data_IF_881294156446
#
_entry.id   IF_881294156446
#
_cell.length_a   1.000
_cell.length_b   1.000
_cell.length_c   1.000
_cell.angle_alpha   90.00
_cell.angle_beta   90.00
_cell.angle_gamma   90.00
#
_symmetry.space_group_name_H-M   'P 1'
#
loop_
_entity.id
_entity.type
_entity.pdbx_description
1 polymer ?
#
# COMPACT_ATOMS: atom_id res chain seq x y z
N UNK A 1 -23.38 -1.62 -39.85
CA UNK A 1 -22.58 -0.76 -39.46
C UNK A 1 -21.38 -1.62 -39.98
N UNK A 2 -20.21 -0.79 -40.96
CA UNK A 2 -18.94 -1.25 -40.88
C UNK A 2 -18.28 -1.11 -39.32
N UNK A 3 -17.74 -2.84 -38.95
CA UNK A 3 -17.28 -2.76 -37.61
C UNK A 3 -15.52 -1.89 -37.65
N UNK A 4 -15.53 -1.27 -36.86
CA UNK A 4 -14.11 -0.22 -36.24
C UNK A 4 -13.32 -0.99 -35.88
N UNK A 5 -11.90 -0.86 -36.59
CA UNK A 5 -10.93 -2.00 -35.86
C UNK A 5 -10.07 -1.32 -34.52
N UNK A 6 -9.98 -2.06 -33.81
CA UNK A 6 -9.52 -1.24 -32.66
C UNK A 6 -8.09 -2.22 -32.46
N UNK A 7 -7.27 -1.09 -31.97
CA UNK A 7 -5.85 -1.60 -31.83
C UNK A 7 -5.42 -0.91 -30.45
N UNK A 8 -5.21 -1.63 -29.62
CA UNK A 8 -4.28 -1.36 -27.97
C UNK A 8 -3.13 -1.60 -28.21
N UNK A 9 -2.53 -0.89 -27.23
CA UNK A 9 -1.24 -0.62 -27.25
C UNK A 9 -0.20 0.70 -26.12
N UNK A 10 0.83 0.30 -25.76
CA UNK A 10 1.36 1.33 -24.43
C UNK A 10 1.79 2.18 -24.56
N UNK A 11 2.01 3.36 -23.81
CA UNK A 11 2.65 4.54 -23.45
C UNK A 11 4.40 3.84 -23.58
N UNK A 12 5.17 4.76 -24.72
CA UNK A 12 6.60 3.98 -25.05
C UNK A 12 6.63 2.86 -25.65
N UNK A 13 5.62 2.11 -26.01
CA UNK A 13 5.74 1.42 -26.85
C UNK A 13 5.93 1.60 -28.47
N UNK A 14 5.64 0.40 -29.72
CA UNK A 14 5.25 0.77 -30.76
C UNK A 14 4.02 0.77 -31.49
N UNK A 15 3.45 0.95 -32.17
CA UNK A 15 2.03 0.56 -32.60
C UNK A 15 1.81 0.80 -34.40
N UNK A 16 1.76 -0.01 -34.85
CA UNK A 16 0.87 0.21 -36.55
C UNK A 16 -0.72 0.62 -36.43
N UNK A 17 -0.92 0.84 -36.96
CA UNK A 17 -2.44 0.82 -37.78
C UNK A 17 -2.66 1.12 -39.36
N UNK A 18 -3.63 -0.39 -39.32
CA UNK A 18 -3.43 -0.86 -40.65
C UNK A 18 -4.42 0.05 -41.26
N UNK A 19 -3.93 0.38 -42.71
CA UNK A 19 -4.47 1.17 -43.49
C UNK A 19 -5.62 0.21 -44.33
N UNK A 20 -6.69 0.16 -45.31
CA UNK A 20 -7.76 -0.55 -45.87
C UNK A 20 -7.28 -0.80 -47.63
N UNK A 21 -6.37 -0.47 -47.64
CA UNK A 21 -5.51 -0.28 -49.55
C UNK A 21 -3.97 -0.39 -49.29
N UNK A 22 -3.90 -1.73 -50.65
CA UNK A 22 -2.48 -1.85 -50.57
C UNK A 22 -2.13 -1.62 -51.83
N UNK A 23 -1.15 -1.10 -52.19
CA UNK A 23 -0.37 -0.97 -53.53
C UNK A 23 -0.32 -1.36 -54.16
N UNK A 24 -0.60 -1.91 -55.86
CA UNK A 24 -0.40 -3.07 -55.97
C UNK A 24 1.07 -2.88 -56.55
N UNK A 25 2.11 -3.91 -56.68
CA UNK A 25 3.40 -3.98 -57.06
C UNK A 25 3.80 -3.76 -58.05
N UNK A 26 3.00 -4.00 -59.01
CA UNK A 26 2.90 -3.23 -60.49
C UNK A 26 2.86 -1.50 -60.59
N UNK A 27 2.02 -1.45 -59.48
CA UNK A 27 1.82 0.24 -59.46
C UNK A 27 3.07 0.95 -58.37
N UNK A 28 3.08 2.31 -58.49
CA UNK A 28 3.65 3.32 -57.35
C UNK A 28 2.69 4.33 -56.51
N UNK A 29 2.89 4.38 -55.42
CA UNK A 29 2.46 5.60 -54.24
C UNK A 29 2.52 6.64 -55.33
N UNK A 30 3.49 7.32 -56.35
CA UNK A 30 3.28 8.46 -57.25
C UNK A 30 1.75 8.80 -57.76
N UNK A 31 1.12 7.67 -57.69
CA UNK A 31 -0.46 7.53 -58.57
C UNK A 31 -1.55 7.51 -57.97
N UNK A 32 -1.48 7.63 -56.16
CA UNK A 32 -1.77 8.07 -55.11
C UNK A 32 -1.47 9.60 -54.16
N UNK A 33 -2.57 9.80 -53.40
CA UNK A 33 -2.71 10.27 -52.31
C UNK A 33 -2.94 9.60 -51.10
N UNK A 34 -1.93 9.58 -49.99
CA UNK A 34 -2.50 9.00 -48.76
C UNK A 34 -3.06 10.14 -47.52
N UNK A 35 -3.51 9.79 -47.00
CA UNK A 35 -3.86 10.66 -45.65
C UNK A 35 -4.19 9.78 -44.74
N UNK A 36 -2.99 9.81 -43.96
CA UNK A 36 -3.62 9.42 -42.26
C UNK A 36 -4.15 10.51 -41.14
N UNK A 37 -5.48 10.75 -40.88
CA UNK A 37 -6.03 11.97 -40.21
C UNK A 37 -6.28 11.16 -38.96
N UNK A 38 -6.17 12.08 -37.72
CA UNK A 38 -6.54 11.72 -36.47
C UNK A 38 -7.84 13.04 -36.11
N UNK A 39 -8.58 12.45 -35.45
CA UNK A 39 -10.33 12.81 -35.43
C UNK A 39 -10.47 13.55 -36.70
N UNK A 40 -10.34 13.79 -38.04
CA UNK A 40 -10.75 13.95 -38.94
C UNK A 40 -10.25 14.87 -39.06
N UNK A 41 -9.57 16.13 -38.34
CA UNK A 41 -9.24 17.13 -37.98
C UNK A 41 -7.75 17.14 -38.61
N UNK A 42 -6.70 16.44 -37.67
CA UNK A 42 -5.09 16.73 -37.63
C UNK A 42 -4.91 16.10 -38.60
N UNK A 43 -4.44 15.90 -39.71
CA UNK A 43 -3.63 15.39 -40.85
C UNK A 43 -1.91 15.16 -39.71
N UNK A 44 -2.23 13.93 -39.55
CA UNK A 44 -0.70 12.91 -39.05
C UNK A 44 0.19 13.37 -39.85
N UNK A 45 -0.22 12.47 -40.99
CA UNK A 45 0.49 12.84 -42.15
C UNK A 45 0.35 12.66 -43.59
N UNK A 46 0.60 13.15 -44.51
CA UNK A 46 -0.12 12.81 -45.93
C UNK A 46 1.19 12.88 -47.13
N UNK A 47 0.57 11.66 -47.98
CA UNK A 47 1.76 11.66 -49.12
C UNK A 47 0.86 12.00 -50.53
N UNK A 48 1.53 12.83 -50.90
CA UNK A 48 0.94 12.81 -52.85
C UNK A 48 2.11 12.41 -53.69
N UNK A 49 2.11 12.26 -55.18
CA UNK A 49 2.92 11.94 -56.24
C UNK A 49 4.37 11.54 -55.47
N UNK A 50 4.37 10.32 -54.59
CA UNK A 50 5.13 9.55 -53.99
C UNK A 50 6.23 10.35 -53.04
N UNK A 51 6.14 11.40 -52.86
CA UNK A 51 6.80 12.18 -51.31
C UNK A 51 5.41 12.70 -50.52
N UNK A 52 6.51 12.93 -49.44
CA UNK A 52 5.62 13.44 -47.74
C UNK A 52 5.14 14.52 -48.42
N UNK A 53 4.16 15.13 -47.78
CA UNK A 53 4.01 16.58 -48.10
C UNK A 53 2.85 17.52 -47.35
N UNK A 54 2.78 16.40 -46.29
CA UNK A 54 2.31 17.06 -44.80
C UNK A 54 2.96 16.09 -43.62
N UNK A 55 3.09 16.77 -42.18
CA UNK A 55 3.40 15.55 -41.60
C UNK A 55 2.97 16.88 -39.93
N UNK A 56 2.33 16.53 -39.24
CA UNK A 56 1.68 17.36 -37.92
C UNK A 56 2.99 17.41 -37.18
N UNK A 57 3.40 18.52 -35.91
CA UNK A 57 4.19 18.50 -35.82
C UNK A 57 4.84 17.25 -34.28
N UNK A 58 3.54 17.13 -33.93
CA UNK A 58 3.47 16.22 -32.62
C UNK A 58 4.29 15.25 -33.31
N UNK A 59 3.87 14.66 -34.71
CA UNK A 59 4.29 13.64 -34.85
C UNK A 59 5.59 13.54 -35.61
N UNK A 60 6.13 14.29 -35.68
CA UNK A 60 8.02 14.73 -36.74
C UNK A 60 8.18 13.85 -35.69
N UNK A 61 9.52 13.14 -36.65
CA UNK A 61 9.96 11.81 -35.48
C UNK A 61 9.38 11.22 -35.05
N UNK A 62 8.47 10.42 -35.12
CA UNK A 62 7.42 9.56 -34.05
C UNK A 62 6.55 8.85 -35.46
N UNK A 63 6.88 9.21 -36.61
CA UNK A 63 5.84 8.11 -37.38
C UNK A 63 6.32 7.79 -38.62
N UNK A 64 6.08 6.71 -39.32
CA UNK A 64 6.54 6.34 -40.41
C UNK A 64 5.21 5.69 -41.43
N UNK A 65 5.18 5.80 -42.71
CA UNK A 65 4.50 5.49 -42.81
C UNK A 65 4.97 3.82 -44.11
N UNK A 66 4.41 2.57 -44.43
CA UNK A 66 4.65 1.90 -45.45
C UNK A 66 3.90 2.03 -46.55
N UNK A 67 5.28 2.21 -47.59
CA UNK A 67 4.77 2.62 -48.96
C UNK A 67 3.89 1.83 -50.03
N UNK A 68 3.64 0.71 -49.35
CA UNK A 68 2.84 -0.70 -50.11
C UNK A 68 1.76 -0.98 -49.52
N UNK A 69 1.60 -1.22 -48.07
CA UNK A 69 0.38 -1.15 -47.43
C UNK A 69 -0.29 -0.30 -46.55
N UNK A 70 -0.01 1.25 -46.69
CA UNK A 70 -0.14 2.30 -46.10
C UNK A 70 -0.33 2.28 -44.66
N UNK A 71 0.25 0.95 -44.03
CA UNK A 71 0.35 1.23 -42.60
C UNK A 71 1.01 2.04 -42.04
N UNK A 72 -0.08 3.06 -41.15
CA UNK A 72 1.08 3.76 -40.14
C UNK A 72 1.76 3.53 -39.02
N UNK A 73 2.89 3.36 -38.82
CA UNK A 73 3.76 3.01 -37.62
C UNK A 73 3.86 4.42 -36.39
N UNK A 74 3.71 4.17 -35.11
CA UNK A 74 3.59 5.73 -34.45
C UNK A 74 4.91 5.07 -33.09
N UNK A 75 5.51 5.78 -32.77
CA UNK A 75 6.92 5.10 -31.84
C UNK A 75 7.52 6.56 -31.28
N UNK A 76 7.85 6.44 -30.16
CA UNK A 76 7.29 5.79 -28.70
C UNK A 76 5.81 6.42 -28.80
N UNK A 77 4.48 5.38 -28.00
CA UNK A 77 3.81 6.37 -28.35
C UNK A 77 2.89 6.99 -26.51
N UNK A 78 2.23 7.77 -26.94
CA UNK A 78 1.95 8.74 -26.07
C UNK A 78 0.18 8.74 -25.74
N UNK A 79 -0.33 8.91 -24.14
CA UNK A 79 -1.66 8.82 -24.01
C UNK A 79 -2.27 10.22 -24.97
N UNK A 80 -1.53 10.98 -25.20
CA UNK A 80 -2.48 12.08 -26.74
C UNK A 80 -2.68 11.65 -27.88
N UNK A 81 -1.86 10.27 -28.06
CA UNK A 81 -2.38 9.22 -29.05
C UNK A 81 -3.18 8.41 -29.60
N UNK A 82 -4.07 8.43 -27.78
CA UNK A 82 -5.73 8.04 -28.00
C UNK A 82 -6.51 9.10 -28.51
N UNK A 83 -6.79 7.83 -29.33
CA UNK A 83 -8.86 8.35 -30.19
C UNK A 83 -8.69 7.80 -31.38
N UNK A 84 -9.38 8.53 -32.53
CA UNK A 84 -9.30 7.93 -33.53
C UNK A 84 -9.09 8.37 -34.75
N UNK A 85 -8.21 7.21 -35.61
CA UNK A 85 -7.69 7.13 -37.13
C UNK A 85 -8.59 6.84 -38.27
N UNK A 86 -7.76 8.12 -39.29
CA UNK A 86 -8.38 8.03 -40.81
C UNK A 86 -7.32 7.21 -41.70
N UNK A 87 -7.41 6.72 -42.53
CA UNK A 87 -6.32 6.36 -43.80
C UNK A 87 -7.71 6.68 -45.16
N UNK A 88 -7.34 7.69 -45.38
CA UNK A 88 -8.23 8.28 -46.85
C UNK A 88 -6.83 8.11 -47.92
N UNK A 89 -7.15 7.26 -48.74
CA UNK A 89 -6.69 6.78 -50.03
C UNK A 89 -7.54 7.20 -51.47
N UNK A 90 -6.68 7.96 -52.31
CA UNK A 90 -7.08 8.78 -52.97
C UNK A 90 -6.38 7.95 -54.29
N UNK A 91 -6.56 7.46 -55.46
CA UNK A 91 -6.32 6.69 -56.86
C UNK A 91 -7.06 7.94 -58.00
N UNK A 92 -6.11 8.95 -58.75
CA UNK A 92 -6.52 9.48 -59.76
C UNK A 92 -7.64 10.41 -59.51
N UNK A 93 -7.38 11.00 -57.82
CA UNK A 93 -8.90 11.76 -57.31
C UNK A 93 -9.86 10.96 -57.18
N UNK A 94 -10.10 9.74 -57.04
CA UNK A 94 -11.09 8.52 -56.73
C UNK A 94 -10.93 8.22 -55.15
N UNK A 95 -11.64 8.68 -54.46
CA UNK A 95 -11.46 7.85 -53.38
C UNK A 95 -11.33 6.14 -52.95
N UNK A 96 -10.44 5.77 -52.55
CA UNK A 96 -9.87 4.07 -53.42
C UNK A 96 -10.50 3.31 -51.64
N UNK A 97 -9.91 3.71 -50.60
CA UNK A 97 -10.54 3.51 -49.41
C UNK A 97 -10.41 4.68 -48.32
N UNK A 98 -11.01 4.62 -47.46
CA UNK A 98 -11.61 5.03 -46.01
C UNK A 98 -12.13 4.18 -44.72
N UNK A 99 -11.46 3.78 -44.01
CA UNK A 99 -11.62 3.16 -43.19
C UNK A 99 -10.87 3.95 -41.62
N UNK A 100 -11.82 3.93 -40.33
CA UNK A 100 -11.57 4.70 -39.14
C UNK A 100 -10.82 2.94 -38.02
N UNK A 101 -9.69 3.59 -37.71
CA UNK A 101 -8.86 2.52 -36.62
C UNK A 101 -8.75 3.20 -35.82
N UNK A 102 -9.57 3.02 -34.60
CA UNK A 102 -9.58 3.52 -32.50
C UNK A 102 -8.05 2.61 -32.44
N UNK A 103 -7.24 3.87 -32.07
CA UNK A 103 -6.36 3.63 -31.18
C UNK A 103 -6.82 3.65 -30.22
N UNK A 104 -6.49 2.94 -29.04
CA UNK A 104 -6.91 2.86 -27.92
C UNK A 104 -5.09 2.63 -26.72
N UNK A 105 -4.80 3.87 -26.08
CA UNK A 105 -3.41 3.90 -25.47
C UNK A 105 -3.63 3.41 -23.83
N UNK A 106 -2.69 2.76 -23.59
CA UNK A 106 -2.89 2.26 -21.57
C UNK A 106 -1.07 2.83 -21.38
N UNK A 107 -1.42 3.30 -19.90
CA UNK A 107 -0.30 3.81 -19.29
C UNK A 107 -0.34 2.69 -17.72
N UNK A 108 0.72 2.04 -17.29
CA UNK A 108 0.49 0.84 -15.99
C UNK A 108 0.72 1.77 -14.80
N UNK A 109 -0.50 1.72 -13.98
CA UNK A 109 -0.29 2.13 -12.73
C UNK A 109 0.71 1.89 -11.77
N UNK A 110 0.90 2.90 -10.89
CA UNK A 110 2.50 2.33 -10.18
C UNK A 110 1.42 1.11 -9.24
N UNK A 111 2.72 0.10 -8.34
CA UNK A 111 2.19 -1.14 -7.90
C UNK A 111 1.43 0.20 -6.49
N UNK A 112 -0.07 -0.58 -6.06
CA UNK A 112 -0.44 0.15 -5.21
C UNK A 112 0.20 0.79 -3.66
N UNK A 113 0.07 1.25 -3.06
CA UNK A 113 0.93 1.96 -1.55
C UNK A 113 -0.22 1.65 -1.11
N UNK A 114 -0.13 0.85 0.57
CA UNK A 114 -1.45 0.88 1.40
C UNK A 114 -0.77 1.37 2.10
N UNK A 115 -1.10 2.70 3.12
CA UNK A 115 -0.73 3.43 4.38
C UNK A 115 -2.73 2.74 5.34
N UNK A 116 -2.04 2.32 6.68
CA UNK A 116 -2.98 2.38 7.49
C UNK A 116 -2.58 2.79 8.73
N UNK A 117 -3.34 4.07 9.43
CA UNK A 117 -3.55 4.96 10.47
C UNK A 117 -4.81 4.58 11.32
N UNK A 118 -4.13 4.24 12.43
CA UNK A 118 -5.46 3.89 14.10
C UNK A 118 -6.19 5.21 14.55
N UNK A 119 -7.01 5.20 14.47
CA UNK A 119 -8.32 6.25 14.87
C UNK A 119 -8.37 6.07 16.01
N UNK A 120 -8.89 5.38 16.79
CA UNK A 120 -8.87 4.64 18.16
C UNK A 120 -8.56 3.47 18.29
N UNK A 121 -8.90 3.31 19.67
CA UNK A 121 -8.58 1.83 20.02
C UNK A 121 -8.75 1.21 21.29
N UNK A 122 -9.34 0.20 21.34
CA UNK A 122 -9.79 -0.28 22.52
C UNK A 122 -9.53 -2.21 22.76
N UNK A 123 -10.26 -2.55 23.49
CA UNK A 123 -9.97 -3.76 24.06
C UNK A 123 -10.59 -5.11 22.90
N UNK A 124 -11.72 -4.69 22.42
CA UNK A 124 -12.79 -4.89 21.32
C UNK A 124 -12.09 -4.81 20.05
N UNK A 125 -11.69 -3.86 19.43
CA UNK A 125 -11.37 -3.32 18.03
C UNK A 125 -10.26 -2.49 18.12
N UNK A 126 -9.80 -2.44 16.90
CA UNK A 126 -8.83 -1.13 16.42
C UNK A 126 -9.23 -0.64 15.39
N UNK A 127 -10.47 0.97 15.62
CA UNK A 127 -10.12 1.54 14.12
C UNK A 127 -9.33 2.03 13.50
N UNK A 128 -9.28 1.65 12.25
CA UNK A 128 -8.10 2.32 11.31
C UNK A 128 -8.96 2.73 10.23
N UNK A 129 -8.31 4.15 9.41
CA UNK A 129 -8.40 4.93 8.06
C UNK A 129 -7.65 4.12 7.76
N UNK A 130 -7.68 3.64 6.65
CA UNK A 130 -6.56 2.68 5.37
C UNK A 130 -6.74 3.55 4.27
N UNK A 131 -5.65 4.09 3.49
CA UNK A 131 -5.34 4.99 2.34
C UNK A 131 -4.72 3.69 1.00
N UNK A 132 -5.47 3.32 0.32
CA UNK A 132 -4.64 2.98 -1.12
C UNK A 132 -4.55 4.10 -1.87
N UNK A 133 -3.00 4.31 -2.24
CA UNK A 133 -2.87 4.77 -3.60
C UNK A 133 -1.97 4.35 -4.73
N UNK A 134 -2.32 4.89 -5.85
CA UNK A 134 -1.54 4.43 -7.38
C UNK A 134 -1.67 5.66 -8.20
N UNK A 135 -0.92 5.77 -8.61
CA UNK A 135 -0.22 7.37 -9.44
C UNK A 135 0.22 6.95 -11.05
N UNK A 136 0.12 7.61 -12.09
CA UNK A 136 0.40 7.76 -13.57
C UNK A 136 -0.17 7.10 -14.54
N UNK A 137 -0.80 5.86 -14.08
CA UNK A 137 -2.16 5.54 -15.19
C UNK A 137 -2.65 5.85 -15.89
N UNK A 138 -3.11 5.42 -16.88
CA UNK A 138 -4.53 5.61 -17.97
C UNK A 138 -5.03 4.19 -18.33
N UNK A 139 -6.09 3.96 -18.73
CA UNK A 139 -7.24 5.20 -18.47
C UNK A 139 -8.01 5.45 -17.21
N UNK A 140 -8.48 6.22 -17.06
CA UNK A 140 -9.34 5.90 -15.65
C UNK A 140 -9.52 4.90 -15.26
N UNK A 141 -8.96 4.89 -13.50
CA UNK A 141 -9.02 3.36 -12.96
C UNK A 141 -10.52 3.20 -11.98
N UNK A 142 -10.71 1.80 -11.86
CA UNK A 142 -11.45 1.63 -10.47
C UNK A 142 -10.63 0.58 -9.63
N UNK A 143 -10.85 1.36 -8.05
CA UNK A 143 -10.67 0.46 -6.92
C UNK A 143 -10.97 -0.64 -6.81
N UNK A 144 -10.70 -2.01 -6.58
CA UNK A 144 -10.98 -2.96 -5.51
C UNK A 144 -10.72 -3.98 -4.79
N UNK A 145 -10.49 -4.54 -3.82
CA UNK A 145 -10.48 -4.85 -3.11
C UNK A 145 -10.94 -5.96 -2.49
N UNK A 146 -10.26 -6.83 -0.79
CA UNK A 146 -10.97 -7.59 -0.32
C UNK A 146 -10.18 -7.37 1.17
N UNK A 147 -10.62 -7.88 2.09
CA UNK A 147 -10.49 -8.34 3.77
C UNK A 147 -10.74 -9.81 3.92
N UNK A 148 -9.93 -10.60 3.81
CA UNK A 148 -10.24 -11.94 3.96
C UNK A 148 -10.76 -12.77 3.53
N UNK A 149 -10.23 -12.27 2.07
CA UNK A 149 -11.23 -12.43 0.66
C UNK A 149 -12.37 -12.01 0.56
N UNK A 150 -13.17 -11.14 1.51
CA UNK A 150 -14.59 -10.92 1.58
C UNK A 150 -14.19 -9.56 0.38
N UNK A 151 -14.88 -9.01 -0.05
CA UNK A 151 -14.84 -7.94 -1.57
C UNK A 151 -15.20 -6.78 -0.21
N UNK A 152 -14.56 -5.68 -0.70
CA UNK A 152 -14.68 -4.46 -0.11
C UNK A 152 -14.60 -3.42 -0.89
N UNK A 153 -15.84 -2.35 -0.57
CA UNK A 153 -16.11 -1.01 -1.24
C UNK A 153 -15.07 0.08 -0.62
N UNK A 154 -14.43 0.70 -2.16
CA UNK A 154 -13.37 1.82 -1.39
C UNK A 154 -14.64 2.80 -1.72
N UNK A 155 -14.07 4.09 -0.40
CA UNK A 155 -14.20 5.14 -1.39
C UNK A 155 -13.13 5.66 -1.99
N UNK A 156 -13.45 6.10 -3.41
CA UNK A 156 -12.18 5.84 -4.61
C UNK A 156 -12.32 7.74 -5.39
N UNK A 157 -11.30 8.16 -5.15
CA UNK A 157 -11.21 9.31 -6.14
C UNK A 157 -10.04 9.08 -6.68
N UNK A 158 -9.66 9.89 -8.02
CA UNK A 158 -9.15 10.30 -8.63
C UNK A 158 -8.71 11.57 -9.15
N UNK A 159 -7.79 12.07 -9.66
CA UNK A 159 -6.84 13.29 -10.16
C UNK A 159 -6.33 13.03 -11.17
N UNK A 160 -6.77 13.92 -12.57
CA UNK A 160 -6.42 14.28 -13.76
C UNK A 160 -6.12 15.66 -14.60
N UNK A 161 -5.28 15.99 -14.79
CA UNK A 161 -5.90 17.36 -15.86
C UNK A 161 -6.64 17.40 -16.71
N UNK A 162 -6.54 16.18 -17.75
CA UNK A 162 -7.77 16.32 -18.57
C UNK A 162 -8.01 14.65 -18.93
N UNK A 163 -8.90 14.70 -19.78
CA UNK A 163 -9.22 13.43 -20.21
C UNK A 163 -8.45 12.23 -20.88
N UNK A 164 -7.09 13.34 -21.63
CA UNK A 164 -5.92 12.35 -22.41
C UNK A 164 -4.76 13.00 -21.00
N UNK A 165 -4.63 13.05 -20.04
CA UNK A 165 -3.68 13.05 -19.39
C UNK A 165 -3.39 11.39 -17.96
N UNK A 166 -2.67 11.42 -17.48
CA UNK A 166 -2.47 10.64 -16.52
C UNK A 166 -3.28 10.81 -15.03
N UNK A 167 -3.67 9.33 -14.65
CA UNK A 167 -4.38 9.56 -13.54
C UNK A 167 -3.87 9.23 -12.44
N UNK A 168 -3.96 9.81 -10.91
CA UNK A 168 -3.98 9.18 -9.89
C UNK A 168 -5.11 8.70 -9.04
N UNK A 169 -4.75 7.94 -8.57
CA UNK A 169 -6.18 7.33 -7.98
C UNK A 169 -6.05 7.26 -6.52
N UNK A 170 -6.82 7.49 -5.31
CA UNK A 170 -6.77 7.17 -3.75
C UNK A 170 -8.14 6.49 -3.68
N UNK A 171 -7.86 5.40 -2.92
CA UNK A 171 -8.98 4.87 -2.30
C UNK A 171 -9.04 4.88 -0.31
N UNK A 172 -9.97 5.60 0.26
CA UNK A 172 -10.08 5.12 1.59
C UNK A 172 -11.41 4.54 2.06
N UNK A 173 -10.82 3.78 3.01
CA UNK A 173 -11.50 3.00 3.94
C UNK A 173 -11.49 3.15 5.25
N UNK A 174 -12.35 3.00 6.37
CA UNK A 174 -12.74 2.75 7.99
C UNK A 174 -13.21 1.52 8.38
N UNK A 175 -12.04 0.83 8.99
CA UNK A 175 -12.27 -0.72 9.23
C UNK A 175 -12.42 -0.64 11.03
N UNK A 176 -13.41 -1.80 11.52
CA UNK A 176 -12.58 -1.75 13.30
C UNK A 176 -12.30 -3.19 13.02
N UNK A 177 -11.18 -3.48 13.02
CA UNK A 177 -9.58 -4.99 13.78
C UNK A 177 -10.23 -4.99 15.00
N UNK A 178 -10.47 -6.17 15.13
CA UNK A 178 -11.07 -7.02 15.91
C UNK A 178 -10.08 -8.20 15.57
N UNK A 179 -9.06 -9.04 15.07
CA UNK A 179 -8.31 -10.16 14.93
C UNK A 179 -7.45 -9.47 13.51
N UNK A 180 -5.90 -9.54 13.48
CA UNK A 180 -5.49 -9.90 12.40
C UNK A 180 -6.06 -10.14 11.38
N UNK A 181 -5.88 -9.53 10.23
CA UNK A 181 -6.56 -9.71 9.11
C UNK A 181 -6.15 -8.95 7.96
N UNK A 182 -6.34 -9.63 7.06
CA UNK A 182 -5.20 -9.32 5.14
C UNK A 182 -6.11 -8.19 4.34
N UNK A 183 -5.99 -7.23 4.35
CA UNK A 183 -6.47 -6.26 3.85
C UNK A 183 -5.55 -6.13 1.61
N UNK A 184 -6.64 -6.18 0.53
CA UNK A 184 -5.87 -6.45 -0.69
C UNK A 184 -6.47 -5.10 -1.22
N UNK A 185 -5.39 -4.14 -2.00
CA UNK A 185 -6.12 -2.96 -2.78
C UNK A 185 -5.56 -3.60 -3.96
N UNK A 186 -6.86 -3.38 -5.09
CA UNK A 186 -6.25 -3.59 -6.70
C UNK A 186 -6.48 -2.51 -7.45
N UNK A 187 -5.96 -1.81 -8.21
CA UNK A 187 -6.40 -0.71 -9.44
C UNK A 187 -6.09 -1.60 -10.67
N UNK A 188 -7.56 -1.06 -11.13
CA UNK A 188 -8.45 -2.06 -12.19
C UNK A 188 -8.22 -1.21 -13.53
N UNK A 189 -7.71 -1.15 -14.85
CA UNK A 189 -7.76 -0.47 -15.76
C UNK A 189 -7.70 -1.47 -17.06
N UNK A 190 -8.54 -0.99 -18.10
CA UNK A 190 -8.68 -1.56 -19.35
C UNK A 190 -8.31 -3.24 -19.57
N UNK A 191 -8.95 -4.38 -17.95
CA UNK A 191 -8.58 -5.49 -18.13
C UNK A 191 -7.31 -5.74 -17.42
N UNK A 192 -6.64 -4.96 -16.92
CA UNK A 192 -5.24 -5.03 -16.08
C UNK A 192 -5.51 -4.38 -14.68
N UNK A 193 -4.47 -5.45 -13.93
CA UNK A 193 -5.06 -4.94 -12.30
C UNK A 193 -3.24 -5.09 -11.78
N UNK A 194 -3.65 -3.78 -10.76
CA UNK A 194 -2.16 -4.14 -10.01
C UNK A 194 -2.51 -4.22 -8.59
N UNK A 195 -2.07 -4.95 -7.93
CA UNK A 195 -2.47 -5.10 -6.84
C UNK A 195 -1.26 -5.17 -5.82
N UNK A 196 -1.52 -4.88 -4.26
CA UNK A 196 -0.65 -4.91 -3.16
C UNK A 196 -1.71 -5.43 -1.87
N UNK A 197 -0.73 -6.03 -0.95
CA UNK A 197 -1.74 -6.83 0.21
C UNK A 197 -1.02 -6.10 1.55
N UNK A 198 -1.95 -5.58 2.67
CA UNK A 198 -1.10 -5.63 3.94
C UNK A 198 -1.86 -6.07 5.25
N UNK A 199 -0.94 -6.96 5.79
CA UNK A 199 -1.66 -7.14 7.11
C UNK A 199 -1.95 -6.32 7.93
N UNK A 200 -3.15 -5.85 8.64
CA UNK A 200 -3.37 -4.70 9.71
C UNK A 200 -3.73 -5.81 10.62
N UNK A 201 -2.76 -5.37 11.93
CA UNK A 201 -2.47 -5.99 13.33
C UNK A 201 -3.44 -5.32 14.03
N UNK A 202 -4.60 -6.28 14.88
CA UNK A 202 -5.19 -5.31 16.35
C UNK A 202 -4.12 -5.33 17.38
N UNK A 203 -4.32 -3.83 17.69
CA UNK A 203 -3.90 -3.94 19.24
C UNK A 203 -3.93 -4.71 20.25
N UNK A 204 -3.02 -4.50 21.10
CA UNK A 204 -3.87 -5.45 22.24
C UNK A 204 -3.33 -5.27 23.73
N UNK A 205 -3.24 -3.88 23.82
CA UNK A 205 -2.82 -2.75 24.54
C UNK A 205 -3.86 -2.98 26.02
N UNK A 206 -4.21 -3.62 26.35
CA UNK A 206 -5.83 -3.95 27.32
C UNK A 206 -4.75 -3.66 28.52
N UNK A 207 -4.46 -2.66 29.08
CA UNK A 207 -4.48 -2.70 30.42
C UNK A 207 -5.95 -2.49 31.07
N UNK A 208 -6.76 -3.69 31.39
CA UNK A 208 -7.97 -3.95 32.20
C UNK A 208 -7.72 -3.11 33.42
N UNK A 209 -8.45 -2.09 33.96
CA UNK A 209 -8.62 -1.47 35.28
C UNK A 209 -9.37 -2.51 36.29
N UNK A 210 -8.09 -3.11 36.98
CA UNK A 210 -8.43 -3.44 37.89
C UNK A 210 -9.60 -3.90 38.79
N UNK A 211 -10.76 -4.80 38.14
CA UNK A 211 -12.18 -4.61 38.88
C UNK A 211 -12.14 -5.04 40.31
N UNK A 212 -12.82 -3.91 41.09
CA UNK A 212 -12.70 -3.75 42.32
C UNK A 212 -13.47 -5.08 42.96
N UNK A 213 -12.66 -5.48 43.82
CA UNK A 213 -13.05 -6.51 44.30
C UNK A 213 -15.17 -6.18 44.60
N UNK A 214 -15.84 -7.30 44.74
CA UNK A 214 -17.33 -7.12 45.31
C UNK A 214 -17.19 -6.65 46.63
N UNK A 215 -18.27 -5.83 46.58
CA UNK A 215 -18.87 -5.25 48.38
C UNK A 215 -18.50 -6.18 49.30
N UNK A 216 -19.44 -7.36 49.01
CA UNK A 216 -19.08 -8.87 50.04
C UNK A 216 -17.63 -9.21 50.23
N UNK A 217 -16.86 -9.11 49.10
CA UNK A 217 -15.46 -9.61 49.68
C UNK A 217 -14.90 -8.30 50.67
N UNK A 218 -14.83 -7.16 50.51
CA UNK A 218 -14.22 -6.37 51.16
C UNK A 218 -14.89 -5.94 52.35
N UNK A 219 -16.49 -6.50 52.41
CA UNK A 219 -16.81 -6.50 54.01
C UNK A 219 -16.50 -7.71 54.46
N UNK A 220 -16.41 -8.62 53.71
CA UNK A 220 -15.73 -9.90 54.08
C UNK A 220 -14.55 -9.34 55.14
N UNK A 221 -14.09 -9.23 54.54
CA UNK A 221 -12.31 -8.66 54.65
C UNK A 221 -12.04 -8.06 55.54
N UNK A 222 -13.18 -6.87 56.07
CA UNK A 222 -13.16 -6.08 57.01
C UNK A 222 -13.63 -6.79 58.37
N UNK A 223 -14.66 -7.97 58.88
CA UNK A 223 -15.39 -8.27 59.41
C UNK A 223 -14.36 -9.27 60.19
N UNK A 224 -13.46 -9.84 58.84
CA UNK A 224 -12.52 -11.07 59.37
C UNK A 224 -11.89 -9.74 60.61
N UNK A 225 -10.73 -9.08 59.58
CA UNK A 225 -9.83 -7.71 60.51
C UNK A 225 -10.62 -7.55 61.93
N UNK A 226 -11.63 -7.28 61.94
CA UNK A 226 -12.19 -6.66 63.25
C UNK A 226 -12.25 -7.55 64.18
N UNK A 227 -12.56 -8.55 63.53
CA UNK A 227 -12.87 -9.98 64.69
C UNK A 227 -11.93 -10.24 64.90
N UNK A 228 -10.30 -10.59 64.31
CA UNK A 228 -9.48 -11.03 64.78
C UNK A 228 -8.92 -10.09 66.01
N UNK A 229 -9.01 -8.55 66.01
CA UNK A 229 -8.16 -7.22 66.60
C UNK A 229 -9.52 -8.00 67.92
N UNK A 230 -10.67 -8.04 67.71
CA UNK A 230 -11.81 -8.16 69.03
C UNK A 230 -11.11 -9.65 69.44
N UNK A 231 -10.77 -10.53 69.29
CA UNK A 231 -10.26 -11.46 69.55
C UNK A 231 -8.81 -11.68 70.34
N UNK A 232 -7.77 -10.51 69.60
CA UNK A 232 -6.41 -10.53 70.50
C UNK A 232 -6.95 -9.56 71.74
N UNK A 233 -7.77 -8.13 71.61
CA UNK A 233 -7.65 -7.26 72.50
C UNK A 233 -8.74 -8.25 74.16
N UNK A 234 -9.65 -9.46 73.96
CA UNK A 234 -9.85 -10.09 74.49
C UNK A 234 -8.96 -11.32 74.91
N UNK A 235 -8.11 -11.96 74.25
CA UNK A 235 -6.89 -12.60 74.85
C UNK A 235 -6.14 -11.93 75.43
N UNK A 236 -5.54 -10.50 75.31
CA UNK A 236 -4.88 -9.59 76.02
C UNK A 236 -5.28 -9.07 77.47
N UNK A 237 -6.83 -9.29 77.32
CA UNK A 237 -7.78 -8.97 78.73
C UNK A 237 -7.88 -9.98 79.66
N UNK A 238 -7.72 -11.42 78.87
CA UNK A 238 -8.40 -12.65 79.87
C UNK A 238 -6.81 -13.26 80.07
N UNK A 239 -5.56 -13.28 79.35
CA UNK A 239 -4.38 -13.88 79.47
C UNK A 239 -4.38 -13.15 81.02
N UNK A 240 -3.91 -13.41 82.05
CA UNK A 240 -3.50 -13.01 83.32
C UNK A 240 -1.88 -12.57 82.94
N UNK A 241 -1.40 -11.25 82.92
CA UNK A 241 -0.25 -10.91 83.27
C UNK A 241 0.83 -11.10 83.99
N UNK A 242 1.29 -12.20 84.22
CA UNK A 242 2.10 -13.48 84.48
C UNK A 242 3.57 -12.42 85.15
N UNK A 243 2.98 -11.44 86.14
CA UNK A 243 4.58 -10.65 86.44
C UNK A 243 5.42 -11.94 87.48
N UNK A 244 6.07 -12.41 87.45
CA UNK A 244 7.20 -13.32 87.90
C UNK A 244 7.78 -12.30 88.29
N UNK A 245 7.70 -11.56 89.65
CA UNK A 245 9.13 -11.30 90.46
C UNK A 245 9.60 -12.31 91.61
N UNK A 246 10.63 -12.16 91.27
CA UNK A 246 11.79 -12.48 92.82
C UNK A 246 11.98 -14.23 92.89
N UNK A 247 13.02 -14.61 92.07
CA UNK A 247 13.18 -15.72 92.59
C UNK A 247 15.29 -15.16 93.13
N UNK A 248 15.95 -14.95 94.08
CA UNK A 248 16.85 -14.64 94.29
C UNK A 248 18.50 -16.54 94.35
N UNK A 249 19.31 -15.97 93.45
CA UNK A 249 20.42 -16.48 94.11
C UNK A 249 21.13 -17.66 94.57
N UNK A 250 21.88 -18.14 94.38
CA UNK A 250 23.33 -18.02 93.70
C UNK A 250 24.38 -19.11 93.27
N UNK A 251 25.17 -19.54 92.50
CA UNK A 251 26.55 -19.91 92.77
C UNK A 251 27.50 -19.48 91.43
N UNK A 252 28.75 -19.43 92.28
CA UNK A 252 29.93 -18.76 91.60
C UNK A 252 31.07 -19.57 90.55
N UNK A 253 31.44 -19.47 89.54
CA UNK A 253 32.65 -19.27 89.33
C UNK A 253 33.26 -19.35 87.94
N UNK A 254 33.92 -18.71 86.84
CA UNK A 254 34.95 -18.76 86.21
C UNK A 254 34.75 -19.38 84.92
N UNK A 255 34.74 -18.85 83.67
CA UNK A 255 36.56 -18.42 83.31
C UNK A 255 36.62 -17.41 81.85
N UNK A 256 37.44 -16.99 81.58
CA UNK A 256 37.69 -16.13 80.69
C UNK A 256 36.90 -16.37 79.21
N UNK A 257 36.81 -15.17 78.54
CA UNK A 257 38.12 -13.91 77.85
C UNK A 257 37.90 -14.19 76.85
N UNK A 258 38.37 -12.86 75.61
CA UNK A 258 38.96 -12.47 74.61
C UNK A 258 37.97 -12.64 73.31
N UNK A 259 38.64 -11.72 72.27
CA UNK A 259 38.96 -10.29 72.24
C UNK A 259 38.20 -10.02 70.79
N UNK A 260 37.88 -8.39 70.69
CA UNK A 260 37.69 -8.04 69.65
C UNK A 260 38.58 -7.64 68.80
N UNK A 261 38.56 -7.74 67.29
CA UNK A 261 39.13 -6.81 66.12
C UNK A 261 40.81 -6.92 65.65
N UNK A 262 41.14 -7.20 64.38
CA UNK A 262 41.73 -6.31 64.16
C UNK A 262 42.65 -6.59 63.13
N UNK A 263 42.70 -6.64 61.64
CA UNK A 263 43.44 -6.22 60.10
C UNK A 263 44.90 -6.80 60.26
N UNK A 264 46.04 -6.50 58.75
CA UNK A 264 46.22 -7.09 57.62
C UNK A 264 47.56 -7.31 57.54
N UNK A 265 48.53 -7.66 56.65
CA UNK A 265 48.09 -7.56 55.11
C UNK A 265 49.33 -8.53 53.99
N UNK A 266 49.45 -8.82 52.66
CA UNK A 266 50.82 -8.06 52.04
C UNK A 266 51.17 -9.52 51.12
N UNK A 267 50.91 -9.69 49.78
CA UNK A 267 51.81 -9.97 48.64
C UNK A 267 52.64 -11.14 49.08
N UNK A 268 53.09 -11.92 48.14
CA UNK A 268 53.33 -11.52 46.17
C UNK A 268 52.88 -12.72 45.47
N UNK A 269 53.57 -12.78 43.85
CA UNK A 269 53.91 -12.28 42.79
C UNK A 269 53.53 -12.69 41.14
N UNK A 270 53.53 -12.03 40.41
CA UNK A 270 53.69 -12.73 39.33
C UNK A 270 52.87 -12.16 37.64
N UNK A 271 53.64 -11.63 36.85
CA UNK A 271 53.42 -10.71 35.65
C UNK A 271 53.05 -11.86 34.29
N UNK A 272 53.12 -11.56 33.34
CA UNK A 272 52.19 -10.34 32.00
C UNK A 272 51.39 -11.30 31.26
N UNK A 273 50.94 -9.94 30.70
CA UNK A 273 50.45 -10.04 29.34
C UNK A 273 49.24 -11.34 28.64
N UNK A 274 48.53 -11.05 27.84
CA UNK A 274 48.97 -10.45 26.51
C UNK A 274 47.36 -10.03 25.88
N UNK A 275 47.44 -9.44 24.77
CA UNK A 275 46.11 -8.39 23.87
C UNK A 275 44.91 -9.23 23.19
N UNK A 276 44.47 -9.08 22.58
CA UNK A 276 43.18 -9.37 21.44
C UNK A 276 42.28 -10.96 21.54
N UNK A 277 41.05 -10.11 20.99
CA UNK A 277 40.59 -9.84 19.76
C UNK A 277 39.47 -8.88 19.63
#
# INVERSE_FOLDING_TARGET
>A
AREKKVVKSKVGETVSLPCCHEIPSSESLHKYRVYWQKNITEVVLAYSEGNMISKHERYRYRTEMDPWNLTLWISPMEILDNGSYQCVVQRNSVVVCDESVILFVTADFSKPNIMAEVLADSCESTEMEIVCSSHGGFPKPKISGALDNMSVEWNASWVSESSLSPYNVTGKLVLNVTKDVNITCSVEYNGFAKSTSLLLKKTNDCVVPPVPPPYNVITASIIIVITFILAITLAARYLPRHVCSHCCKREDLVEEGVKEGTKPPISSKGTPDTSSV
#
